data_IF_712343470518
#
_entry.id   IF_712343470518
#
_cell.length_a   1.000
_cell.length_b   1.000
_cell.length_c   1.000
_cell.angle_alpha   90.00
_cell.angle_beta   90.00
_cell.angle_gamma   90.00
#
_symmetry.space_group_name_H-M   'P 1'
#
loop_
_entity.id
_entity.type
_entity.pdbx_description
1 polymer ?
#
# COMPACT_ATOMS: atom_id res chain seq x y z
N UNK A 1 -18.93 -9.34 6.52
CA UNK A 1 -17.87 -9.79 6.78
C UNK A 1 -17.77 -11.04 7.18
N UNK A 2 -17.94 -11.10 8.51
CA UNK A 2 -17.36 -12.73 9.15
C UNK A 2 -17.59 -13.96 8.15
N UNK A 3 -18.95 -13.60 7.62
CA UNK A 3 -19.27 -15.41 6.98
C UNK A 3 -17.98 -15.57 5.81
N UNK A 4 -17.65 -14.09 4.45
CA UNK A 4 -16.80 -14.27 4.09
C UNK A 4 -15.06 -14.37 4.29
N UNK A 5 -14.76 -14.51 6.19
CA UNK A 5 -13.68 -15.21 6.66
C UNK A 5 -13.40 -16.22 6.81
N UNK A 6 -14.48 -17.20 6.14
CA UNK A 6 -14.50 -18.65 6.31
C UNK A 6 -13.45 -19.36 5.71
N UNK A 7 -12.75 -20.57 6.22
CA UNK A 7 -11.97 -20.87 5.00
C UNK A 7 -11.36 -21.05 4.09
N UNK A 8 -12.83 -21.78 3.33
CA UNK A 8 -12.85 -21.75 1.78
C UNK A 8 -12.78 -20.72 1.09
N UNK A 9 -12.92 -19.52 1.56
CA UNK A 9 -13.06 -17.87 0.59
C UNK A 9 -12.30 -16.99 1.13
N UNK A 10 -11.42 -17.05 2.21
CA UNK A 10 -10.23 -16.16 2.32
C UNK A 10 -9.47 -16.81 1.23
N UNK A 11 -8.76 -17.86 1.88
CA UNK A 11 -7.09 -18.68 0.73
C UNK A 11 -7.96 -18.36 -0.60
N UNK A 12 -9.12 -18.46 -1.13
CA UNK A 12 -8.90 -18.29 -2.75
C UNK A 12 -9.59 -19.98 -3.08
N UNK A 13 -9.95 -20.74 -2.24
CA UNK A 13 -10.39 -21.84 -3.04
C UNK A 13 -11.27 -22.51 -3.00
N UNK A 14 -12.79 -21.27 -2.65
CA UNK A 14 -13.88 -22.06 -3.38
C UNK A 14 -14.09 -22.12 -4.86
N UNK A 15 -14.90 -22.25 -5.17
CA UNK A 15 -15.80 -21.70 -6.81
C UNK A 15 -16.18 -20.44 -7.33
N UNK A 16 -15.72 -20.18 -8.52
CA UNK A 16 -15.66 -18.98 -9.32
C UNK A 16 -17.43 -18.30 -8.78
N UNK A 17 -18.37 -18.49 -8.56
CA UNK A 17 -19.44 -18.49 -8.65
C UNK A 17 -19.56 -17.65 -7.11
N UNK A 18 -18.73 -18.54 -6.11
CA UNK A 18 -19.11 -17.85 -4.47
C UNK A 18 -17.71 -16.67 -4.46
N UNK A 19 -16.91 -16.33 -5.58
CA UNK A 19 -16.05 -15.20 -5.47
C UNK A 19 -17.09 -14.17 -6.07
N UNK A 20 -17.71 -14.45 -6.81
CA UNK A 20 -18.62 -13.27 -7.85
C UNK A 20 -19.93 -12.94 -7.04
N UNK A 21 -20.35 -13.70 -6.07
CA UNK A 21 -21.38 -13.35 -4.99
C UNK A 21 -20.54 -12.80 -3.72
N UNK A 22 -19.53 -12.87 -3.29
CA UNK A 22 -18.60 -12.41 -2.30
C UNK A 22 -18.37 -11.29 -2.82
N UNK A 23 -17.89 -10.82 -3.72
CA UNK A 23 -17.37 -9.61 -4.46
C UNK A 23 -18.41 -8.65 -4.13
N UNK A 24 -19.43 -8.76 -5.22
CA UNK A 24 -20.97 -7.75 -5.20
C UNK A 24 -21.67 -7.76 -3.76
N UNK A 25 -21.26 -8.55 -3.01
CA UNK A 25 -21.63 -8.54 -1.56
C UNK A 25 -20.47 -7.42 -0.46
N UNK A 26 -19.28 -7.38 -1.22
CA UNK A 26 -18.58 -6.50 -0.60
C UNK A 26 -18.29 -4.87 -0.74
N UNK A 27 -18.15 -4.85 -2.18
CA UNK A 27 -18.87 -3.79 -2.81
C UNK A 27 -20.42 -2.93 -2.51
N UNK A 28 -21.62 -3.53 -1.93
CA UNK A 28 -22.81 -3.30 -1.38
C UNK A 28 -22.60 -3.03 -0.10
N UNK A 29 -21.69 -3.86 0.81
CA UNK A 29 -21.59 -3.13 2.58
C UNK A 29 -20.45 -1.80 2.18
N UNK A 30 -19.29 -1.91 1.58
CA UNK A 30 -18.52 -0.46 1.25
C UNK A 30 -19.79 0.25 1.15
N UNK A 31 -20.20 0.45 0.24
CA UNK A 31 -21.00 1.33 -0.05
C UNK A 31 -22.09 2.03 0.83
N UNK A 32 -22.62 1.57 1.43
CA UNK A 32 -23.74 1.32 2.60
C UNK A 32 -22.96 1.69 3.99
N UNK A 33 -21.59 1.42 4.16
CA UNK A 33 -20.57 1.92 5.04
C UNK A 33 -19.96 3.12 4.70
N UNK A 34 -19.31 3.34 4.02
CA UNK A 34 -19.49 4.89 3.49
C UNK A 34 -20.48 5.66 3.25
N UNK A 35 -21.71 5.59 3.36
CA UNK A 35 -23.41 6.33 3.52
C UNK A 35 -23.00 6.33 5.23
N UNK A 36 -23.38 5.41 6.12
CA UNK A 36 -23.24 5.45 7.51
C UNK A 36 -21.80 5.91 7.95
N UNK A 37 -20.52 5.91 7.66
CA UNK A 37 -19.80 7.01 7.92
C UNK A 37 -20.02 8.25 7.75
N UNK A 38 -20.10 8.68 6.30
CA UNK A 38 -20.40 10.06 5.82
C UNK A 38 -21.66 10.69 6.56
N UNK A 39 -22.49 10.14 7.48
CA UNK A 39 -23.65 10.44 8.30
C UNK A 39 -23.10 10.93 9.87
N UNK A 40 -22.11 9.80 10.34
CA UNK A 40 -21.49 9.81 11.60
C UNK A 40 -21.09 11.14 11.78
N UNK A 41 -19.63 11.51 10.50
CA UNK A 41 -18.89 12.37 10.26
C UNK A 41 -19.51 13.67 10.42
N UNK A 42 -20.58 13.59 9.84
CA UNK A 42 -21.84 14.92 9.46
C UNK A 42 -22.46 15.11 10.75
N UNK A 43 -22.66 14.91 11.85
CA UNK A 43 -23.32 14.54 12.55
C UNK A 43 -22.25 14.72 13.65
N UNK A 44 -21.05 14.69 13.68
CA UNK A 44 -19.89 14.89 14.30
C UNK A 44 -19.44 16.25 14.06
N UNK A 45 -19.33 16.74 13.09
CA UNK A 45 -19.11 18.01 12.48
C UNK A 45 -20.31 18.99 12.45
N UNK A 46 -21.41 19.24 12.68
CA UNK A 46 -22.49 20.10 12.77
C UNK A 46 -22.69 21.36 13.55
N UNK A 47 -22.38 22.44 13.17
CA UNK A 47 -22.02 23.47 14.50
C UNK A 47 -20.84 23.75 14.77
N UNK A 48 -20.09 22.80 14.08
CA UNK A 48 -18.23 23.61 14.24
C UNK A 48 -17.92 24.62 12.70
N UNK A 49 -16.70 25.46 12.51
CA UNK A 49 -16.38 25.93 12.11
C UNK A 49 -15.98 25.72 10.93
N UNK A 50 -15.96 26.18 9.58
CA UNK A 50 -15.03 26.01 8.51
C UNK A 50 -14.09 25.67 8.71
N UNK A 51 -13.47 24.26 8.15
CA UNK A 51 -11.98 23.95 7.67
C UNK A 51 -12.24 22.60 7.89
N UNK A 52 -11.31 22.00 7.36
CA UNK A 52 -11.28 20.87 7.35
C UNK A 52 -10.32 19.75 9.06
N UNK A 53 -11.33 19.19 9.50
CA UNK A 53 -10.83 18.07 11.18
C UNK A 53 -10.59 16.71 10.27
N UNK A 54 -9.65 16.27 11.05
CA UNK A 54 -9.17 15.25 11.03
C UNK A 54 -9.58 14.09 12.41
N UNK A 55 -10.10 13.38 11.83
CA UNK A 55 -11.08 12.05 12.87
C UNK A 55 -9.59 11.01 12.85
N UNK A 56 -9.22 11.06 14.30
CA UNK A 56 -9.08 9.83 14.80
C UNK A 56 -10.08 8.64 15.12
N UNK A 57 -10.46 7.47 14.21
CA UNK A 57 -11.18 6.20 14.49
C UNK A 57 -10.82 5.12 15.35
N UNK A 58 -9.65 5.03 15.48
CA UNK A 58 -9.00 4.07 16.40
C UNK A 58 -8.82 3.99 17.87
N UNK A 59 -8.76 2.77 18.38
CA UNK A 59 -7.96 2.75 19.75
C UNK A 59 -7.09 3.23 19.82
N UNK A 60 -5.91 3.45 19.34
CA UNK A 60 -4.41 4.23 19.12
C UNK A 60 -3.99 5.42 18.40
N UNK A 61 -3.09 5.96 19.49
CA UNK A 61 -3.13 7.20 19.08
C UNK A 61 -2.53 7.21 17.77
N UNK A 62 -2.69 8.53 16.87
CA UNK A 62 -2.04 8.53 15.49
C UNK A 62 -0.92 9.95 15.53
N UNK A 63 -0.19 9.41 15.27
CA UNK A 63 1.00 10.44 15.29
C UNK A 63 2.05 10.27 14.15
N UNK A 64 1.73 11.39 13.15
CA UNK A 64 2.32 11.10 11.72
C UNK A 64 1.52 12.12 11.01
N UNK A 65 1.50 12.25 9.51
CA UNK A 65 1.30 13.27 8.41
C UNK A 65 -0.06 12.41 7.75
N UNK A 66 -0.74 13.65 7.36
CA UNK A 66 -2.33 13.65 7.19
C UNK A 66 -1.78 14.12 5.71
N UNK A 67 -2.83 13.57 4.55
CA UNK A 67 -2.58 14.32 3.15
C UNK A 67 -3.76 14.84 2.91
N UNK A 68 -4.51 16.37 2.76
CA UNK A 68 -5.34 16.65 2.27
C UNK A 68 -4.99 18.47 1.33
N UNK A 69 -5.92 17.99 0.30
CA UNK A 69 -6.16 19.30 -0.76
C UNK A 69 -4.47 19.72 -0.80
N UNK A 70 -3.86 18.53 -1.93
CA UNK A 70 -2.54 18.92 -2.44
C UNK A 70 -1.50 18.76 -1.37
N UNK A 71 -1.49 18.92 -0.13
CA UNK A 71 -0.86 19.30 1.15
C UNK A 71 -0.68 18.44 2.21
N UNK A 72 0.29 18.24 2.94
CA UNK A 72 0.85 17.51 4.18
C UNK A 72 0.68 17.93 4.95
N UNK A 73 0.51 17.39 6.16
CA UNK A 73 0.20 18.01 7.43
C UNK A 73 0.47 17.26 8.85
N UNK A 74 1.40 17.68 9.70
CA UNK A 74 1.89 16.76 10.82
C UNK A 74 0.16 16.72 11.50
N UNK A 75 0.17 15.63 12.48
CA UNK A 75 -1.15 15.26 12.89
C UNK A 75 -0.83 14.32 13.62
N UNK A 76 -0.99 15.09 15.14
CA UNK A 76 -0.62 14.03 16.45
C UNK A 76 -2.10 14.37 17.22
N UNK A 77 -3.11 12.78 16.90
CA UNK A 77 -4.68 12.80 17.40
C UNK A 77 -4.56 11.25 18.13
N UNK A 78 -5.25 11.98 19.24
CA UNK A 78 -5.96 11.10 20.29
C UNK A 78 -6.41 10.30 19.85
N UNK A 79 -6.30 8.80 20.58
CA UNK A 79 -7.82 8.16 20.18
C UNK A 79 -9.31 8.16 20.08
N UNK A 80 -10.41 8.23 19.20
CA UNK A 80 -11.62 8.39 18.87
C UNK A 80 -11.67 10.15 19.04
N UNK A 81 -10.52 10.34 18.76
CA UNK A 81 -10.52 12.06 18.45
C UNK A 81 -10.61 12.75 17.64
N UNK A 82 -11.07 13.94 17.56
CA UNK A 82 -10.92 14.61 16.08
C UNK A 82 -9.90 16.44 16.24
N UNK A 83 -9.13 16.58 15.10
CA UNK A 83 -8.38 17.61 15.28
C UNK A 83 -7.98 18.66 13.88
N UNK A 84 -8.59 19.82 13.93
CA UNK A 84 -8.64 20.85 12.82
C UNK A 84 -6.94 20.97 12.30
N UNK A 85 -7.02 20.82 10.85
CA UNK A 85 -5.88 20.75 10.26
C UNK A 85 -5.38 22.21 9.93
N UNK A 86 -5.92 22.67 10.39
CA UNK A 86 -5.55 24.03 10.65
C UNK A 86 -4.39 24.73 11.40
N UNK A 87 -4.56 23.63 12.47
CA UNK A 87 -3.70 23.83 13.81
C UNK A 87 -2.39 22.73 13.53
N UNK A 88 -1.92 22.06 12.63
CA UNK A 88 -0.86 21.19 12.19
C UNK A 88 -0.19 22.47 11.32
N UNK A 89 1.25 22.26 11.70
CA UNK A 89 2.52 22.69 10.77
C UNK A 89 2.23 21.77 9.44
N UNK A 90 2.63 22.74 8.27
CA UNK A 90 3.18 21.62 6.89
C UNK A 90 4.47 21.06 7.39
N UNK A 91 4.67 19.76 7.04
CA UNK A 91 6.13 18.72 7.44
C UNK A 91 6.91 19.57 6.73
N UNK A 92 8.02 20.19 7.24
CA UNK A 92 9.45 20.68 6.68
C UNK A 92 9.57 19.55 5.78
N UNK A 93 10.30 20.28 4.75
CA UNK A 93 10.91 19.17 3.15
C UNK A 93 11.46 18.05 4.09
N UNK A 94 11.50 17.17 3.85
CA UNK A 94 12.04 15.83 4.62
C UNK A 94 13.33 16.27 3.57
N UNK A 95 14.79 16.37 3.63
CA UNK A 95 15.61 16.19 2.72
C UNK A 95 15.57 14.79 1.90
N UNK A 96 14.35 14.43 0.71
CA UNK A 96 14.21 13.50 -0.16
C UNK A 96 15.27 14.35 -1.17
N UNK A 97 16.19 13.17 -1.69
CA UNK A 97 16.68 13.58 -2.60
C UNK A 97 16.72 12.12 -3.79
N UNK A 98 16.56 12.46 -5.25
CA UNK A 98 16.01 11.83 -5.97
C UNK A 98 16.89 12.12 -7.27
N UNK A 99 17.06 10.70 -7.74
CA UNK A 99 17.73 10.89 -9.42
C UNK A 99 17.09 9.79 -9.69
N UNK A 100 17.58 9.35 -11.37
CA UNK A 100 17.05 8.39 -11.73
C UNK A 100 17.37 7.01 -11.67
N UNK A 101 18.26 6.54 -10.33
CA UNK A 101 19.04 5.70 -10.11
C UNK A 101 18.75 5.64 -8.19
N UNK A 102 18.32 6.76 -7.62
CA UNK A 102 18.73 6.81 -6.50
C UNK A 102 16.95 7.38 -5.57
N UNK A 103 16.56 7.11 -4.48
CA UNK A 103 15.91 7.81 -3.50
C UNK A 103 16.60 7.31 -2.11
N UNK A 104 16.50 8.93 -1.95
CA UNK A 104 17.39 8.94 -0.45
C UNK A 104 16.48 9.92 0.42
N UNK A 105 16.66 9.44 1.77
CA UNK A 105 16.47 10.08 2.70
C UNK A 105 17.13 10.28 3.69
N UNK A 106 17.13 10.83 5.11
CA UNK A 106 17.79 10.72 6.36
C UNK A 106 18.05 9.53 6.83
N UNK A 107 16.95 8.33 6.44
CA UNK A 107 17.21 7.25 6.84
C UNK A 107 17.35 6.55 5.81
N UNK A 108 17.27 6.17 4.66
CA UNK A 108 17.33 5.25 3.96
C UNK A 108 17.55 5.86 2.57
N UNK A 109 18.64 5.15 1.88
CA UNK A 109 19.09 5.03 0.74
C UNK A 109 18.96 3.99 -0.10
N UNK A 110 17.97 3.96 -1.10
CA UNK A 110 17.47 3.27 -2.25
C UNK A 110 18.24 2.89 -3.15
N UNK A 111 19.04 2.32 -3.87
CA UNK A 111 19.36 2.56 -5.41
C UNK A 111 18.67 1.26 -6.25
N UNK A 112 18.47 1.89 -7.36
CA UNK A 112 17.62 0.90 -8.54
C UNK A 112 18.22 0.00 -9.59
N UNK A 113 18.54 -0.80 -10.07
CA UNK A 113 19.04 -0.93 -11.82
C UNK A 113 18.09 -0.84 -12.71
N UNK A 114 18.70 -1.11 -13.58
CA UNK A 114 17.68 -0.78 -15.22
C UNK A 114 16.73 -1.50 -15.18
N UNK A 115 16.38 -2.66 -14.43
CA UNK A 115 15.10 -3.58 -14.83
C UNK A 115 14.00 -2.70 -13.69
N UNK A 116 14.53 -1.57 -12.64
CA UNK A 116 13.60 -1.21 -11.53
C UNK A 116 13.43 -2.16 -10.39
N UNK A 117 14.29 -2.94 -10.68
CA UNK A 117 14.44 -3.64 -8.93
C UNK A 117 15.55 -2.63 -7.81
N UNK A 118 15.20 -2.84 -7.02
CA UNK A 118 15.66 -2.45 -5.62
C UNK A 118 17.51 -3.33 -5.36
N UNK A 119 18.26 -2.84 -6.23
CA UNK A 119 19.87 -3.20 -6.04
C UNK A 119 20.60 -3.01 -4.67
N UNK A 120 19.98 -1.88 -3.56
CA UNK A 120 20.52 -2.03 -2.75
C UNK A 120 19.78 -0.92 -1.91
N UNK A 121 19.34 -1.34 -0.43
CA UNK A 121 18.51 -0.64 0.23
C UNK A 121 19.58 -0.83 1.53
N UNK A 122 19.89 0.77 2.45
CA UNK A 122 20.80 1.20 3.13
C UNK A 122 20.05 1.72 4.49
N UNK A 123 19.96 1.74 5.19
CA UNK A 123 19.87 2.22 6.76
C UNK A 123 20.65 2.59 7.29
N UNK A 124 20.37 4.30 6.84
CA UNK A 124 21.88 4.80 7.43
C UNK A 124 22.07 5.19 8.71
N UNK A 125 21.56 5.12 9.59
CA UNK A 125 21.50 5.13 11.05
C UNK A 125 22.85 3.58 11.39
N UNK A 126 22.42 2.49 11.04
CA UNK A 126 22.85 1.29 11.47
C UNK A 126 24.12 0.84 10.33
N UNK A 127 23.90 1.52 9.18
CA UNK A 127 25.21 1.25 7.89
C UNK A 127 24.53 -0.30 7.36
N UNK A 128 23.53 -0.43 7.64
CA UNK A 128 23.54 -2.20 7.36
C UNK A 128 22.48 -2.13 5.93
N UNK A 129 22.93 -2.86 5.15
CA UNK A 129 22.62 -3.09 3.68
C UNK A 129 21.43 -4.42 3.64
N UNK A 130 20.27 -4.27 3.31
CA UNK A 130 18.75 -5.46 3.27
C UNK A 130 18.52 -6.12 2.07
N UNK A 131 19.75 -5.60 1.05
CA UNK A 131 19.48 -6.13 -0.44
C UNK A 131 20.63 -7.16 -0.54
N UNK A 132 20.40 -8.46 -0.24
CA UNK A 132 21.05 -9.88 -0.61
C UNK A 132 21.69 -9.53 -1.92
N UNK A 133 20.79 -9.35 -2.97
CA UNK A 133 20.90 -10.03 -4.37
C UNK A 133 20.17 -8.85 -5.09
N UNK A 134 19.10 -8.62 -4.75
CA UNK A 134 17.44 -8.40 -5.40
C UNK A 134 16.35 -7.96 -4.76
N UNK A 135 16.10 -6.83 -4.29
CA UNK A 135 14.24 -6.63 -3.36
C UNK A 135 13.62 -6.59 -4.79
N UNK A 136 12.65 -6.49 -4.27
CA UNK A 136 10.78 -6.16 -5.50
C UNK A 136 11.08 -6.62 -7.02
N UNK A 137 11.93 -8.00 -6.60
CA UNK A 137 11.96 -8.91 -8.15
C UNK A 137 11.08 -9.60 -8.12
N UNK A 138 9.94 -9.38 -9.55
CA UNK A 138 8.53 -10.05 -9.70
C UNK A 138 9.20 -11.12 -10.47
N UNK A 139 8.30 -13.16 -9.99
CA UNK A 139 9.08 -13.75 -10.62
C UNK A 139 7.57 -14.71 -11.08
N UNK A 140 7.42 -15.06 -11.55
CA UNK A 140 6.47 -16.16 -11.77
C UNK A 140 6.62 -17.36 -12.24
N UNK A 141 6.13 -18.22 -11.33
CA UNK A 141 6.38 -19.71 -11.53
C UNK A 141 4.61 -20.23 -11.85
N UNK A 142 5.38 -21.59 -12.53
CA UNK A 142 4.39 -22.26 -13.03
C UNK A 142 3.90 -23.61 -12.16
N UNK A 143 2.76 -23.02 -11.47
CA UNK A 143 1.77 -23.84 -10.60
C UNK A 143 1.07 -25.10 -11.50
N UNK A 144 1.61 -26.24 -11.32
CA UNK A 144 0.99 -27.70 -11.76
C UNK A 144 0.91 -28.48 -10.71
N UNK A 145 0.13 -28.69 -10.36
CA UNK A 145 -0.44 -29.95 -9.11
C UNK A 145 -1.78 -30.82 -10.51
N UNK A 146 -1.41 -32.27 -9.97
CA UNK A 146 -2.45 -32.71 -10.16
C UNK A 146 -3.93 -32.93 -9.88
N UNK A 147 -3.65 -32.72 -8.23
CA UNK A 147 -4.65 -33.03 -6.95
C UNK A 147 -4.53 -31.40 -6.33
N UNK A 148 -6.10 -30.90 -5.82
CA UNK A 148 -5.60 -30.14 -4.59
C UNK A 148 -5.02 -28.67 -5.06
N UNK A 149 -5.18 -28.64 -6.49
CA UNK A 149 -4.28 -27.27 -6.78
C UNK A 149 -4.81 -26.00 -6.37
N UNK A 150 -6.38 -26.44 -5.50
CA UNK A 150 -6.22 -24.88 -4.90
C UNK A 150 -6.12 -24.43 -3.53
N UNK A 151 -5.66 -25.49 -3.56
CA UNK A 151 -5.32 -25.99 -1.70
C UNK A 151 -3.54 -25.70 -1.66
N UNK A 152 -3.22 -25.90 -2.47
CA UNK A 152 -1.78 -26.71 -1.73
C UNK A 152 -0.87 -26.44 -3.22
N UNK A 153 0.32 -25.47 -3.08
CA UNK A 153 1.64 -25.24 -4.04
C UNK A 153 3.00 -26.46 -3.77
N UNK A 154 2.54 -26.44 -5.06
CA UNK A 154 4.14 -28.24 -5.11
C UNK A 154 5.05 -27.48 -4.67
N UNK A 155 6.13 -27.88 -3.80
CA UNK A 155 7.59 -27.89 -3.40
C UNK A 155 8.38 -27.72 -4.36
N UNK A 156 8.06 -28.29 -5.05
CA UNK A 156 8.77 -28.47 -6.73
C UNK A 156 8.85 -27.40 -7.50
N UNK A 157 7.62 -26.36 -7.26
CA UNK A 157 8.15 -24.95 -7.89
C UNK A 157 9.38 -24.38 -7.90
N UNK A 158 9.96 -24.08 -6.96
CA UNK A 158 11.26 -23.62 -6.97
C UNK A 158 12.10 -24.12 -7.31
N UNK A 159 12.55 -25.24 -7.88
CA UNK A 159 13.28 -25.68 -8.80
C UNK A 159 13.56 -25.49 -10.21
N UNK A 160 11.97 -25.02 -10.45
CA UNK A 160 12.17 -24.42 -12.05
C UNK A 160 12.70 -23.11 -11.69
N UNK A 161 13.26 -22.87 -13.06
CA UNK A 161 13.32 -21.23 -13.32
C UNK A 161 12.11 -20.18 -13.97
N UNK A 162 12.21 -19.23 -12.75
CA UNK A 162 10.61 -18.58 -12.92
C UNK A 162 10.75 -17.64 -14.20
N UNK A 163 9.80 -17.33 -14.70
CA UNK A 163 9.60 -15.95 -15.84
C UNK A 163 9.68 -15.49 -14.97
N UNK A 164 10.24 -14.23 -15.76
CA UNK A 164 10.12 -12.42 -15.12
C UNK A 164 9.59 -11.70 -16.03
N UNK A 165 8.78 -10.93 -14.93
CA UNK A 165 8.27 -9.25 -15.52
C UNK A 165 9.19 -8.85 -16.48
N UNK A 166 8.73 -8.12 -17.31
CA UNK A 166 9.69 -7.30 -18.11
C UNK A 166 9.86 -5.70 -17.97
N UNK A 167 10.58 -5.50 -17.76
CA UNK A 167 10.33 -3.72 -17.20
C UNK A 167 9.95 -2.84 -18.15
N UNK A 168 9.05 -2.08 -18.61
CA UNK A 168 8.33 -1.37 -19.58
C UNK A 168 9.21 0.44 -19.38
N UNK A 169 8.81 0.86 -18.19
CA UNK A 169 9.36 2.40 -17.61
C UNK A 169 8.73 2.27 -16.15
N UNK A 170 9.29 3.77 -15.59
CA UNK A 170 8.72 4.31 -14.64
C UNK A 170 8.91 5.56 -14.38
N UNK A 171 7.84 6.03 -13.69
CA UNK A 171 7.51 7.49 -13.30
C UNK A 171 8.01 7.68 -12.55
N UNK A 172 8.44 9.07 -11.72
CA UNK A 172 8.14 9.70 -10.40
C UNK A 172 7.32 10.22 -9.86
N UNK A 173 6.76 10.61 -9.34
CA UNK A 173 5.60 11.30 -8.40
C UNK A 173 6.51 12.11 -7.35
N UNK A 174 6.61 13.64 -7.16
CA UNK A 174 7.21 13.90 -6.29
C UNK A 174 6.48 14.72 -5.00
N UNK A 175 6.35 15.23 -4.21
CA UNK A 175 5.59 15.97 -3.24
C UNK A 175 6.21 16.56 -2.18
N UNK A 176 6.21 17.48 -1.74
CA UNK A 176 6.77 18.11 -0.56
C UNK A 176 6.99 17.08 0.49
N UNK A 177 6.59 15.73 0.53
CA UNK A 177 7.08 15.05 1.87
C UNK A 177 7.49 13.74 1.21
N UNK A 178 7.49 13.63 0.13
CA UNK A 178 7.47 11.85 -0.24
C UNK A 178 7.80 12.17 -1.64
N UNK A 179 8.65 10.76 -2.06
CA UNK A 179 8.88 10.60 -3.12
C UNK A 179 8.48 9.38 -3.40
N UNK A 180 7.80 9.10 -4.98
CA UNK A 180 6.99 8.31 -5.31
C UNK A 180 7.97 7.75 -6.60
N UNK A 181 7.91 6.38 -6.80
CA UNK A 181 8.63 5.72 -8.10
C UNK A 181 7.27 4.32 -8.44
N UNK A 182 6.75 4.88 -9.31
CA UNK A 182 6.16 3.62 -10.51
C UNK A 182 6.76 3.23 -11.35
N UNK A 183 6.86 1.77 -11.16
CA UNK A 183 7.84 1.06 -12.50
C UNK A 183 6.25 0.16 -12.47
N UNK A 184 6.31 -0.04 -14.23
CA UNK A 184 5.44 -0.73 -14.91
C UNK A 184 6.55 -1.73 -15.58
N UNK A 185 5.40 -2.68 -15.37
CA UNK A 185 5.89 -4.12 -15.51
C UNK A 185 4.72 -5.01 -16.32
N UNK A 186 5.70 -6.07 -17.63
CA UNK A 186 4.65 -6.75 -18.32
C UNK A 186 4.69 -8.35 -18.16
N UNK A 187 3.79 -8.86 -18.00
CA UNK A 187 3.92 -10.68 -18.61
C UNK A 187 2.56 -10.62 -19.02
N UNK A 188 3.11 -10.99 -20.54
CA UNK A 188 2.25 -11.79 -21.25
C UNK A 188 1.11 -10.81 -21.87
N UNK A 189 0.04 -10.61 -20.97
CA UNK A 189 -1.10 -9.56 -21.59
C UNK A 189 -1.33 -8.93 -20.16
N UNK A 190 -0.52 -9.18 -19.07
CA UNK A 190 -0.72 -8.49 -17.43
C UNK A 190 0.21 -7.44 -17.58
N UNK A 191 -0.48 -5.98 -17.05
CA UNK A 191 0.67 -4.78 -16.96
C UNK A 191 0.31 -4.55 -15.37
#
# INVERSE_FOLDING_TARGET
VLLYQFHDIIPGSSIGRVYKESTARYEAMLEELDALLGEAVGFLSAGKSSGATAINLTSARYKGTVYYKDKWYTADIEPYSSRKLTEYSVPQKSPLSYDNEHIESDLFRLTFNKNGNIKSLVDKRSDREFAGEYLNKLNVYRDKRLFYNAWDISVNYTKKKPAEFKFVSYSVIMSDASVTRENIYTYGKSR
#
